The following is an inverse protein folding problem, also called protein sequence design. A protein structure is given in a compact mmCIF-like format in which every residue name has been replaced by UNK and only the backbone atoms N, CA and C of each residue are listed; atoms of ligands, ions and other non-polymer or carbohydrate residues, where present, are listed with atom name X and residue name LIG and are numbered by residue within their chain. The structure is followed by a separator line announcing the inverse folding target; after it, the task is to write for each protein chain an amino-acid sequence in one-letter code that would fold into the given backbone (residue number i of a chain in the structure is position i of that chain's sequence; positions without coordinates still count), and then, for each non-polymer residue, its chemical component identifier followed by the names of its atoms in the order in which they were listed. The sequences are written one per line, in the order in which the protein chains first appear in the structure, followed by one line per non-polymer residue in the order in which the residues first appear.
data_IF_848848697027
#
_entry.id   IF_848848697027
#
_cell.length_a   1.000
_cell.length_b   1.000
_cell.length_c   1.000
_cell.angle_alpha   90.00
_cell.angle_beta   90.00
_cell.angle_gamma   90.00
#
_symmetry.space_group_name_H-M   'P 1'
#
loop_
_entity.id
_entity.type
_entity.pdbx_description
1 polymer ?
#
# COMPACT_ATOMS: atom_id res chain seq x y z
N UNK A 1 -20.25 23.17 1.46
CA UNK A 1 -19.17 21.94 0.92
C UNK A 1 -19.42 20.78 1.35
N UNK A 2 -19.89 19.31 1.44
CA UNK A 2 -19.78 18.31 1.87
C UNK A 2 -18.76 17.64 2.78
N UNK A 3 -18.35 17.84 3.57
CA UNK A 3 -17.67 17.24 5.17
C UNK A 3 -16.99 15.70 4.33
N UNK A 4 -15.72 15.59 4.23
CA UNK A 4 -15.13 13.79 3.93
C UNK A 4 -15.64 12.98 5.18
N UNK A 5 -16.03 11.84 4.56
CA UNK A 5 -16.31 10.66 5.41
C UNK A 5 -14.75 9.98 5.45
N UNK A 6 -14.30 9.23 6.47
CA UNK A 6 -13.33 8.19 6.26
C UNK A 6 -13.21 7.26 7.34
N UNK A 7 -12.93 6.18 6.41
CA UNK A 7 -13.19 4.54 6.84
C UNK A 7 -12.22 4.02 5.90
N UNK A 8 -12.22 2.42 7.16
CA UNK A 8 -10.96 1.45 6.48
C UNK A 8 -11.60 1.00 4.74
N UNK A 9 -10.67 0.39 4.36
CA UNK A 9 -11.02 0.02 3.20
C UNK A 9 -12.22 -1.76 3.66
N UNK A 10 -12.43 -1.75 2.44
CA UNK A 10 -13.44 -3.45 2.59
C UNK A 10 -12.70 -3.80 0.96
N UNK A 11 -13.29 -5.11 0.79
CA UNK A 11 -13.10 -6.09 -0.19
C UNK A 11 -14.02 -5.39 -1.69
N UNK A 12 -14.94 -4.52 -1.14
CA UNK A 12 -15.60 -4.00 -1.87
C UNK A 12 -14.86 -2.61 -2.56
N UNK A 13 -13.99 -1.97 -1.95
CA UNK A 13 -13.16 -1.01 -2.56
C UNK A 13 -11.71 -1.85 -2.97
N UNK A 14 -11.62 -2.91 -3.60
CA UNK A 14 -9.87 -3.47 -4.16
C UNK A 14 -9.66 -2.77 -5.30
N UNK A 15 -11.08 -2.22 -6.05
CA UNK A 15 -10.63 -2.04 -7.58
C UNK A 15 -10.32 -0.86 -7.44
N UNK A 16 -10.97 0.08 -6.48
CA UNK A 16 -9.93 1.29 -6.49
C UNK A 16 -8.43 1.61 -5.41
N UNK A 17 -8.21 0.63 -5.05
CA UNK A 17 -6.93 0.07 -4.17
C UNK A 17 -6.13 -0.10 -5.04
N UNK A 18 -6.37 -1.31 -6.11
CA UNK A 18 -5.44 -1.59 -6.92
C UNK A 18 -5.16 -0.28 -7.73
N UNK A 19 -5.69 0.49 -8.11
CA UNK A 19 -5.44 2.12 -9.47
C UNK A 19 -4.62 2.75 -8.27
N UNK A 20 -4.99 3.11 -6.95
CA UNK A 20 -4.45 3.66 -5.99
C UNK A 20 -2.94 3.46 -5.96
N UNK A 21 -2.45 1.79 -5.97
CA UNK A 21 -1.35 1.20 -6.13
C UNK A 21 -0.59 1.77 -7.22
N UNK A 22 -1.11 1.88 -8.51
CA UNK A 22 -0.82 1.90 -9.84
C UNK A 22 -0.27 2.99 -9.91
N UNK A 23 -0.92 4.18 -9.63
CA UNK A 23 -1.17 5.69 -9.36
C UNK A 23 0.11 5.88 -8.79
N UNK A 24 -0.01 5.40 -6.89
CA UNK A 24 1.09 5.98 -6.46
C UNK A 24 2.73 5.53 -6.92
N UNK A 25 2.90 4.31 -7.54
CA UNK A 25 3.87 3.36 -7.93
C UNK A 25 4.35 4.63 -9.50
N UNK A 26 3.43 4.52 -10.15
CA UNK A 26 3.66 5.83 -11.23
C UNK A 26 4.54 7.68 -11.08
N UNK A 27 4.30 7.65 -9.65
CA UNK A 27 3.84 9.01 -9.24
C UNK A 27 5.77 9.18 -9.51
N UNK A 28 5.85 10.36 -10.35
CA UNK A 28 7.19 11.43 -10.29
C UNK A 28 8.01 10.65 -11.90
N UNK A 29 7.46 9.43 -12.14
CA UNK A 29 8.38 8.43 -13.20
C UNK A 29 7.39 7.56 -14.45
N UNK A 30 6.34 7.99 -14.15
CA UNK A 30 5.05 7.52 -15.32
C UNK A 30 6.15 6.31 -15.86
N UNK A 31 6.80 5.25 -14.87
CA UNK A 31 6.95 3.43 -15.03
C UNK A 31 6.89 3.36 -13.57
N UNK A 32 6.05 1.42 -14.24
CA UNK A 32 5.30 1.01 -13.22
C UNK A 32 6.43 -0.05 -12.30
N UNK A 33 6.89 -0.16 -11.38
CA UNK A 33 7.87 -0.92 -11.14
C UNK A 33 7.83 -2.62 -10.90
N UNK A 34 6.27 -2.68 -10.91
CA UNK A 34 5.60 -4.51 -11.42
C UNK A 34 6.45 -4.76 -12.97
N UNK A 35 6.52 -3.85 -13.91
CA UNK A 35 6.95 -4.02 -15.44
C UNK A 35 8.16 -4.35 -15.40
N UNK A 36 8.85 -3.54 -14.70
CA UNK A 36 10.26 -3.45 -14.90
C UNK A 36 10.97 -4.72 -14.05
N UNK A 37 10.32 -4.92 -12.99
CA UNK A 37 10.98 -5.95 -11.78
C UNK A 37 10.46 -7.41 -12.21
N UNK A 38 9.06 -7.41 -12.78
CA UNK A 38 8.54 -8.47 -12.94
C UNK A 38 8.49 -8.92 -14.55
N UNK A 39 8.23 -7.89 -15.10
CA UNK A 39 8.03 -7.93 -16.53
C UNK A 39 6.65 -8.02 -16.36
N UNK A 40 5.53 -7.83 -15.80
CA UNK A 40 4.27 -7.72 -15.92
C UNK A 40 3.70 -6.53 -17.01
N UNK A 41 2.88 -6.67 -17.75
CA UNK A 41 2.01 -5.27 -18.43
C UNK A 41 1.01 -4.88 -17.22
N UNK A 42 0.50 -3.64 -17.43
CA UNK A 42 -0.45 -3.16 -16.28
C UNK A 42 -1.57 -3.93 -16.03
N UNK A 43 -2.37 -4.59 -17.54
CA UNK A 43 -3.00 -5.22 -17.06
C UNK A 43 -3.29 -6.41 -16.05
N UNK A 44 -1.95 -6.65 -16.31
CA UNK A 44 -1.58 -7.90 -15.36
C UNK A 44 -1.73 -7.72 -13.78
N UNK A 45 -0.44 -6.40 -14.06
CA UNK A 45 -0.55 -6.36 -12.51
C UNK A 45 -1.46 -5.67 -11.97
N UNK A 46 -2.93 -5.06 -12.67
CA UNK A 46 -4.13 -4.42 -11.55
C UNK A 46 -4.50 -6.42 -11.48
N UNK A 47 -4.59 -7.32 -12.19
CA UNK A 47 -4.82 -8.05 -11.95
C UNK A 47 -4.52 -9.21 -10.85
N UNK A 48 -2.95 -9.23 -10.92
CA UNK A 48 -2.37 -9.68 -9.66
C UNK A 48 -2.36 -8.99 -8.47
N UNK A 49 -2.78 -7.97 -8.22
CA UNK A 49 -2.82 -6.91 -7.02
C UNK A 49 -4.17 -7.23 -6.65
N UNK A 50 -5.36 -7.19 -7.53
CA UNK A 50 -6.58 -7.61 -6.94
C UNK A 50 -6.37 -8.63 -6.19
N UNK A 51 -5.49 -9.94 -6.60
CA UNK A 51 -5.56 -11.49 -6.19
C UNK A 51 -4.98 -10.64 -4.79
N UNK A 52 -3.98 -10.85 -4.61
CA UNK A 52 -3.20 -9.66 -3.31
C UNK A 52 -3.44 -9.89 -2.42
N UNK A 53 -4.78 -8.48 -2.78
CA UNK A 53 -5.77 -8.57 -1.66
C UNK A 53 -6.86 -8.79 -1.36
N UNK A 54 -6.86 -9.63 -2.36
CA UNK A 54 -8.11 -10.92 -2.13
C UNK A 54 -7.60 -11.97 -0.92
N UNK A 55 -6.99 -12.20 -0.61
CA UNK A 55 -6.06 -12.86 0.37
C UNK A 55 -6.05 -12.50 2.05
N UNK A 56 -5.68 -11.18 2.03
CA UNK A 56 -6.64 -10.77 3.32
C UNK A 56 -5.35 -10.35 4.01
N UNK A 57 -4.07 -10.40 3.93
CA UNK A 57 -2.80 -10.89 4.65
C UNK A 57 -2.86 -9.66 4.98
N UNK A 58 -2.48 -9.60 6.71
CA UNK A 58 -2.49 -8.04 7.18
C UNK A 58 -0.72 -7.92 7.69
N UNK A 59 -0.75 -6.61 7.81
CA UNK A 59 0.57 -6.12 7.96
C UNK A 59 1.72 -5.79 7.12
N UNK A 60 1.22 -5.21 6.23
CA UNK A 60 1.95 -4.78 4.52
C UNK A 60 1.48 -4.21 4.15
N UNK A 61 1.57 -3.27 3.14
CA UNK A 61 1.03 -1.85 2.42
C UNK A 61 0.13 -2.99 1.43
N UNK A 62 0.09 -4.34 0.79
CA UNK A 62 -0.81 -4.53 0.49
C UNK A 62 -2.08 -5.60 1.08
N UNK A 63 -2.19 -5.41 1.80
CA UNK A 63 -3.42 -5.48 2.76
C UNK A 63 -4.36 -4.66 3.11
N UNK A 64 -5.72 -5.15 2.52
CA UNK A 64 -6.72 -4.09 2.72
C UNK A 64 -7.03 -3.19 4.03
N UNK A 65 -6.75 -3.99 5.07
CA UNK A 65 -6.79 -3.10 5.97
C UNK A 65 -5.96 -1.96 6.42
N UNK A 66 -4.44 -2.35 6.07
CA UNK A 66 -4.30 -0.96 6.13
C UNK A 66 -4.06 0.27 5.30
N UNK A 67 -5.55 0.03 4.56
CA UNK A 67 -5.92 1.37 3.94
C UNK A 67 -6.95 1.99 4.38
N UNK A 68 -7.11 3.29 4.35
CA UNK A 68 -8.05 4.42 5.01
C UNK A 68 -8.46 4.68 4.00
N UNK A 69 -10.03 5.52 3.76
CA UNK A 69 -10.32 5.97 2.45
C UNK A 69 -10.71 7.15 3.38
N UNK A 70 -10.42 8.18 2.06
CA UNK A 70 -11.59 9.68 2.41
C UNK A 70 -12.83 9.56 1.13
N UNK A 71 -13.58 9.79 1.40
CA UNK A 71 -14.99 9.30 0.70
C UNK A 71 -15.44 10.71 0.52
N UNK A 72 -16.30 11.20 -0.25
CA UNK A 72 -17.32 12.21 0.12
C UNK A 72 -18.52 11.88 -1.51
N UNK A 73 -20.11 12.31 -1.25
CA UNK A 73 -20.77 12.25 -1.88
C UNK A 73 -20.87 10.61 -2.45
N UNK A 74 -20.62 9.69 -1.88
CA UNK A 74 -20.32 8.19 -2.47
C UNK A 74 -19.31 7.85 -3.01
N UNK A 75 -18.24 8.84 -3.03
CA UNK A 75 -16.86 8.32 -4.38
C UNK A 75 -15.90 8.73 -3.30
N UNK A 76 -14.91 8.05 -3.16
CA UNK A 76 -13.95 7.95 -2.74
C UNK A 76 -12.93 8.93 -3.36
N UNK A 77 -12.65 9.63 -2.76
CA UNK A 77 -12.26 10.93 -3.09
C UNK A 77 -10.21 10.96 -3.13
N UNK A 78 -9.64 9.64 -1.80
CA UNK A 78 -8.45 9.39 -1.48
C UNK A 78 -7.80 7.97 -0.85
N UNK A 79 -6.99 7.87 -0.75
CA UNK A 79 -6.44 6.42 0.31
C UNK A 79 -4.95 6.77 0.51
N UNK A 80 -4.79 6.53 1.68
CA UNK A 80 -3.39 5.81 1.88
C UNK A 80 -3.26 4.71 2.53
N UNK A 81 -2.46 3.84 2.68
CA UNK A 81 -1.79 2.64 3.66
C UNK A 81 -1.22 3.23 4.26
N UNK A 82 -0.78 2.13 5.49
CA UNK A 82 -0.22 2.39 6.92
C UNK A 82 -0.68 0.82 7.49
N UNK A 83 0.76 0.31 7.90
CA UNK A 83 0.76 -0.95 8.87
C UNK A 83 1.96 -0.68 9.66
N UNK A 84 1.65 -1.30 11.33
CA UNK A 84 2.97 -1.39 12.08
C UNK A 84 4.13 -1.91 11.66
N UNK A 85 4.93 -2.07 11.71
CA UNK A 85 5.74 -2.67 10.84
C UNK A 85 6.25 -3.97 12.04
N UNK A 86 6.32 -5.78 11.66
CA UNK A 86 6.06 -6.52 12.34
C UNK A 86 5.22 -6.98 13.43
N UNK A 87 4.09 -6.14 13.40
CA UNK A 87 3.17 -6.25 14.31
C UNK A 87 2.27 -7.40 14.26
N UNK A 88 2.32 -8.33 13.14
CA UNK A 88 2.16 -9.89 13.33
C UNK A 88 2.76 -10.94 13.17
N UNK A 89 3.87 -10.62 13.80
CA UNK A 89 5.60 -11.17 14.66
C UNK A 89 6.24 -11.78 12.96
N UNK A 90 5.66 -10.99 11.90
CA UNK A 90 6.39 -11.22 10.70
C UNK A 90 6.57 -9.86 10.04
N UNK A 91 7.97 -9.81 9.35
CA UNK A 91 8.60 -8.52 8.64
C UNK A 91 8.03 -7.73 7.50
N UNK A 92 7.58 -6.56 7.38
CA UNK A 92 6.35 -6.61 6.15
C UNK A 92 6.74 -6.95 4.92
N UNK A 93 8.11 -6.39 4.39
CA UNK A 93 8.91 -6.99 3.62
C UNK A 93 8.65 -9.26 3.26
N UNK A 94 8.81 -9.42 4.08
CA UNK A 94 8.46 -11.02 3.99
C UNK A 94 6.98 -11.59 3.92
N UNK A 95 6.10 -10.79 4.43
CA UNK A 95 4.68 -10.87 4.24
C UNK A 95 4.33 -10.08 2.96
N UNK A 96 5.12 -9.36 2.23
CA UNK A 96 4.61 -8.89 1.03
C UNK A 96 5.41 -9.89 -0.07
N UNK A 97 6.72 -10.41 0.16
CA UNK A 97 7.02 -11.51 -0.96
C UNK A 97 6.40 -12.61 -0.71
N UNK A 98 5.78 -13.12 0.22
CA UNK A 98 4.92 -14.35 0.33
C UNK A 98 3.61 -14.13 -0.49
N UNK A 99 3.06 -13.02 -0.42
CA UNK A 99 2.02 -12.96 -1.29
C UNK A 99 2.58 -12.52 -3.18
N UNK A 100 3.33 -11.99 -3.11
CA UNK A 100 3.93 -11.73 -4.58
C UNK A 100 4.66 -13.60 -5.27
N UNK A 101 5.06 -14.38 -4.19
CA UNK A 101 5.55 -15.58 -4.35
C UNK A 101 4.23 -16.88 -4.93
N UNK A 102 3.07 -16.44 -4.39
CA UNK A 102 2.42 -17.03 -4.41
C UNK A 102 1.38 -16.75 -5.43
N UNK A 103 1.30 -15.45 -5.91
CA UNK A 103 0.13 -15.29 -6.78
C UNK A 103 0.81 -14.52 -8.20
N UNK A 104 2.09 -14.29 -7.95
CA UNK A 104 2.65 -14.31 -9.54
C UNK A 104 3.35 -15.68 -10.01
N UNK A 105 3.32 -15.63 -11.45
CA UNK A 105 3.81 -16.91 -12.29
C UNK A 105 5.59 -16.97 -12.10
N UNK A 106 5.83 -18.13 -12.00
CA UNK A 106 6.74 -18.49 -11.44
C UNK A 106 8.58 -17.52 -12.31
N UNK A 107 8.58 -18.09 -13.46
CA UNK A 107 8.90 -17.30 -14.13
C UNK A 107 9.26 -15.58 -14.40
N UNK A 108 8.23 -14.80 -13.78
CA UNK A 108 8.03 -13.37 -13.59
C UNK A 108 8.94 -13.01 -11.80
N UNK A 109 8.51 -14.10 -10.92
CA UNK A 109 9.52 -14.34 -9.37
C UNK A 109 11.14 -14.66 -9.83
N UNK A 110 11.49 -15.27 -10.90
CA UNK A 110 12.82 -15.64 -11.05
C UNK A 110 13.21 -14.27 -11.86
N UNK A 111 12.75 -13.56 -12.47
CA UNK A 111 13.01 -12.50 -13.43
C UNK A 111 13.48 -11.36 -11.86
N UNK A 112 12.43 -11.31 -10.92
CA UNK A 112 12.71 -10.28 -9.87
C UNK A 112 13.58 -10.50 -9.10
N UNK A 113 14.05 -11.95 -8.28
CA UNK A 113 15.14 -12.69 -8.05
C UNK A 113 16.44 -12.37 -8.69
N UNK A 114 16.25 -12.43 -9.93
CA UNK A 114 18.22 -12.00 -10.90
C UNK A 114 18.06 -10.34 -10.98
N UNK A 115 16.93 -9.49 -10.55
CA UNK A 115 17.73 -8.06 -10.64
C UNK A 115 17.88 -7.49 -9.24
N UNK A 116 16.82 -8.33 -8.00
CA UNK A 116 17.22 -8.33 -6.72
C UNK A 116 18.91 -8.57 -6.24
N UNK A 117 19.59 -9.49 -6.99
CA UNK A 117 21.09 -9.84 -6.50
C UNK A 117 21.66 -8.71 -7.20
N UNK A 118 21.19 -7.76 -8.13
CA UNK A 118 21.76 -6.37 -8.41
C UNK A 118 21.89 -5.25 -7.43
N UNK A 119 20.80 -5.82 -7.05
CA UNK A 119 20.39 -4.39 -5.72
C UNK A 119 20.41 -4.60 -4.36
N UNK A 120 21.32 -5.64 -4.08
CA UNK A 120 21.42 -6.30 -2.48
C UNK A 120 22.09 -5.46 -1.92
N UNK A 121 22.57 -3.76 -2.23
CA UNK A 121 23.25 -2.73 -1.33
C UNK A 121 22.48 -1.72 -1.21
N UNK A 122 20.95 -2.08 -1.53
CA UNK A 122 20.14 -1.04 -1.12
C UNK A 122 18.84 -1.43 -0.46
N UNK A 123 19.10 -1.83 0.53
CA UNK A 123 18.19 -2.32 1.22
C UNK A 123 17.69 -1.13 2.45
N UNK A 124 16.58 -1.11 2.24
CA UNK A 124 15.86 -0.47 3.62
C UNK A 124 15.15 -1.44 4.57
N UNK A 125 15.88 -1.21 5.72
CA UNK A 125 14.89 -2.37 6.87
C UNK A 125 13.83 -1.13 7.78
N UNK A 126 12.62 -1.47 7.25
CA UNK A 126 12.01 -1.09 8.76
C UNK A 126 11.83 -1.25 9.99
N UNK A 127 12.24 -0.01 10.89
CA UNK A 127 12.17 -0.40 12.37
C UNK A 127 11.07 -1.19 13.19
N UNK A 128 10.87 -2.59 13.47
CA UNK A 128 9.87 -3.02 14.26
C UNK A 128 9.01 -2.27 15.34
N UNK A 129 7.60 -2.19 14.82
CA UNK A 129 7.21 -1.67 16.00
C UNK A 129 6.49 -0.24 15.09
N UNK A 130 7.65 0.32 14.63
CA UNK A 130 6.80 1.61 14.04
C UNK A 130 5.71 1.56 13.24
N UNK A 131 5.11 2.73 12.86
CA UNK A 131 4.35 3.31 11.76
C UNK A 131 5.26 3.30 10.69
N UNK A 132 4.41 2.48 9.83
CA UNK A 132 4.74 2.44 8.06
C UNK A 132 3.72 3.52 7.72
N UNK A 133 4.24 4.72 6.44
CA UNK A 133 3.12 5.42 6.17
C UNK A 133 3.78 4.81 4.22
N UNK A 134 2.63 4.53 3.51
CA UNK A 134 3.09 3.56 2.69
C UNK A 134 2.33 4.46 0.89
N UNK A 135 1.75 3.62 0.41
CA UNK A 135 1.04 4.23 -0.87
C UNK A 135 -0.14 5.48 -0.64
N UNK A 136 0.23 6.25 -0.77
CA UNK A 136 -1.03 7.35 -1.59
C UNK A 136 -1.52 8.32 -2.72
N UNK A 137 -2.50 7.84 -2.85
CA UNK A 137 -3.24 8.73 -4.40
C UNK A 137 -4.30 9.53 -3.96
N UNK A 138 -4.81 10.21 -4.43
CA UNK A 138 -5.83 11.61 -4.19
C UNK A 138 -6.27 11.27 -5.92
N UNK A 139 -8.10 11.05 -5.75
CA UNK A 139 -8.30 11.03 -7.54
C UNK A 139 -8.08 12.49 -7.27
N UNK A 140 -7.79 13.00 -8.68
CA UNK A 140 -7.79 14.41 -9.81
C UNK A 140 -8.72 15.35 -9.34
N UNK A 141 -9.92 15.07 -9.17
CA UNK A 141 -11.06 15.96 -8.87
C UNK A 141 -11.38 16.39 -7.76
N UNK A 142 -10.27 15.62 -6.93
CA UNK A 142 -10.46 16.10 -5.68
C UNK A 142 -9.06 16.56 -5.23
N UNK A 143 -7.61 16.86 -6.17
CA UNK A 143 -6.50 17.46 -5.61
C UNK A 143 -6.60 18.80 -4.74
N UNK A 144 -5.87 19.15 -4.20
CA UNK A 144 -5.47 20.56 -3.77
C UNK A 144 -6.57 20.36 -2.80
N UNK A 145 -7.46 19.42 -2.00
CA UNK A 145 -8.26 19.73 -0.89
C UNK A 145 -7.77 19.27 0.22
N UNK A 146 -6.21 19.41 0.51
CA UNK A 146 -5.49 18.95 2.04
C UNK A 146 -6.04 17.10 2.36
N UNK A 147 -6.48 16.35 1.72
CA UNK A 147 -6.73 14.95 2.17
C UNK A 147 -6.07 14.22 2.57
N UNK A 148 -4.31 14.27 1.91
CA UNK A 148 -3.02 14.08 2.14
C UNK A 148 -2.80 13.85 3.45
N UNK A 149 -2.69 15.06 3.80
CA UNK A 149 -2.95 15.01 5.22
C UNK A 149 -3.01 15.13 6.54
N UNK A 150 -4.76 15.26 6.37
CA UNK A 150 -5.72 14.24 6.92
C UNK A 150 -5.88 12.96 6.83
N UNK A 151 -5.68 12.39 5.89
CA UNK A 151 -5.58 11.18 6.20
C UNK A 151 -4.13 10.69 6.68
N UNK A 152 -3.09 11.23 6.90
CA UNK A 152 -2.06 10.81 7.55
C UNK A 152 -2.19 11.29 8.95
N UNK A 153 -2.85 11.84 9.31
CA UNK A 153 -3.63 12.92 10.94
C UNK A 153 -4.22 11.59 11.49
N UNK A 154 -5.47 11.43 10.48
CA UNK A 154 -5.89 10.04 11.10
C UNK A 154 -5.44 8.94 11.04
N UNK A 155 -4.98 8.40 10.12
CA UNK A 155 -3.26 6.84 10.20
C UNK A 155 -2.92 7.29 11.43
N UNK A 156 -2.34 7.94 11.67
CA UNK A 156 -1.45 8.66 13.02
C UNK A 156 -2.42 7.99 14.45
N UNK A 157 -3.48 9.08 14.60
CA UNK A 157 -4.24 8.93 15.47
C UNK A 157 -4.72 7.26 16.21
N UNK A 158 -5.46 6.86 14.97
CA UNK A 158 -5.77 5.31 14.62
C UNK A 158 -4.96 4.35 15.55
N UNK A 159 -3.07 4.67 15.10
CA UNK A 159 -3.06 3.74 15.21
C UNK A 159 -2.06 4.11 16.69
N UNK A 160 -2.29 5.28 17.10
CA UNK A 160 -1.98 5.34 18.50
C UNK A 160 -2.80 5.05 19.37
N UNK A 161 -4.14 4.61 19.13
CA UNK A 161 -5.40 4.58 19.86
C UNK A 161 -5.05 2.67 19.71
N UNK A 162 -5.00 2.07 18.66
CA UNK A 162 -4.75 1.03 18.25
C UNK A 162 -3.73 0.11 19.09
N UNK A 163 -2.52 0.63 19.05
CA UNK A 163 -1.40 0.22 19.97
C UNK A 163 -0.83 0.94 20.74
N UNK A 164 -0.93 0.92 22.20
CA UNK A 164 -0.22 1.92 23.38
C UNK A 164 0.56 1.48 23.51
N UNK A 165 1.90 2.66 22.98
CA UNK A 165 3.20 2.11 23.32
C UNK A 165 4.29 2.25 21.77
N UNK A 166 3.57 3.05 20.83
CA UNK A 166 4.08 3.43 19.40
C UNK A 166 4.52 4.54 19.88
N UNK A 167 5.81 4.60 20.27
CA UNK A 167 7.04 5.99 20.25
C UNK A 167 7.81 6.19 19.22
N UNK A 168 8.13 5.85 18.32
CA UNK A 168 8.54 6.23 16.87
C UNK A 168 7.30 6.30 15.77
N UNK A 169 7.77 7.49 14.85
CA UNK A 169 6.88 7.67 13.61
C UNK A 169 8.02 8.05 12.46
N UNK A 170 8.01 6.93 11.68
CA UNK A 170 8.89 6.96 10.76
C UNK A 170 8.12 7.16 9.42
N UNK A 171 8.38 7.89 7.98
CA UNK A 171 7.60 8.59 7.26
C UNK A 171 8.87 8.26 6.24
#
# INVERSE_FOLDING_TARGET
MGEFNYRKATREDIYFLVDTIIEAEKSGTDTLSYATVFGLSEADTKKYLAQMLEEEVDGCELSISSFLLAEKDRQIAAAISSWVENAEGMPSAVLKGNLLGYTLPAENIKRAKELSQLLKEIHIENTPGALQLGLVYVAASFRGQNLVLELIEKQIQDSLQATPGINDMFV
#
